data_IF_817796613593
#
_entry.id   IF_817796613593
#
_cell.length_a   1.000
_cell.length_b   1.000
_cell.length_c   1.000
_cell.angle_alpha   90.00
_cell.angle_beta   90.00
_cell.angle_gamma   90.00
#
_symmetry.space_group_name_H-M   'P 1'
#
loop_
_entity.id
_entity.type
_entity.pdbx_description
1 polymer ?
#
# COMPACT_ATOMS: atom_id res chain seq x y z
N UNK A 1 6.42 8.63 16.42
CA UNK A 1 5.10 9.03 17.02
C UNK A 1 4.04 7.84 16.22
N UNK A 2 3.53 7.49 16.94
CA UNK A 2 2.70 6.65 16.13
C UNK A 2 0.86 7.39 16.06
N UNK A 3 0.54 7.65 14.93
CA UNK A 3 -0.93 8.12 15.04
C UNK A 3 -2.24 6.70 14.87
N UNK A 4 -3.10 7.43 14.81
CA UNK A 4 -4.29 6.05 15.08
C UNK A 4 -4.89 6.14 12.95
N UNK A 5 -3.85 6.62 12.08
CA UNK A 5 -4.19 6.61 11.08
C UNK A 5 -3.90 7.57 10.26
N UNK A 6 -3.57 7.17 8.62
CA UNK A 6 -2.67 8.41 8.01
C UNK A 6 -3.16 9.29 7.81
N UNK A 7 -4.27 10.14 8.09
CA UNK A 7 -4.68 11.48 7.75
C UNK A 7 -4.41 12.15 9.12
N UNK A 8 -4.12 11.99 10.07
CA UNK A 8 -3.73 12.55 11.20
C UNK A 8 -2.03 12.71 11.35
N UNK A 9 -1.54 11.31 10.86
CA UNK A 9 0.20 11.63 10.70
C UNK A 9 0.57 12.64 9.50
N UNK A 10 -0.16 12.67 8.55
CA UNK A 10 0.16 13.32 7.56
C UNK A 10 -0.59 14.87 7.55
N UNK A 11 -1.00 15.57 8.20
CA UNK A 11 -1.73 16.62 9.10
C UNK A 11 -0.11 16.99 9.93
N UNK A 12 -0.24 16.16 10.87
CA UNK A 12 1.57 16.56 11.96
C UNK A 12 2.12 17.26 11.11
N UNK A 13 2.58 16.39 10.04
CA UNK A 13 3.61 17.00 9.08
C UNK A 13 3.83 18.35 8.47
N UNK A 14 2.38 18.11 7.90
CA UNK A 14 1.90 19.46 7.34
C UNK A 14 1.73 20.68 8.37
N UNK A 15 1.86 20.58 9.41
CA UNK A 15 1.53 21.61 10.76
C UNK A 15 2.97 21.53 11.58
N UNK A 16 3.94 20.70 10.79
CA UNK A 16 5.43 20.84 11.25
C UNK A 16 5.87 20.43 12.73
N UNK A 17 4.55 19.83 12.91
CA UNK A 17 4.71 18.74 14.51
C UNK A 17 5.64 17.86 14.30
N UNK A 18 5.68 16.91 12.94
CA UNK A 18 6.80 15.81 12.75
C UNK A 18 7.07 16.14 11.97
N UNK A 19 8.56 15.73 11.69
CA UNK A 19 9.48 16.11 10.45
C UNK A 19 9.39 15.05 9.15
N UNK A 20 9.02 14.15 9.80
CA UNK A 20 8.66 13.35 8.56
C UNK A 20 7.21 12.15 8.76
N UNK A 21 6.78 11.40 7.94
CA UNK A 21 5.68 10.55 8.16
C UNK A 21 6.25 9.32 6.76
N UNK A 22 5.61 7.88 7.74
CA UNK A 22 6.10 7.07 6.72
C UNK A 22 4.77 6.60 6.34
N UNK A 23 3.60 6.66 4.93
CA UNK A 23 2.48 6.71 5.04
C UNK A 23 2.14 5.98 3.64
N UNK A 24 1.01 5.16 3.52
CA UNK A 24 0.42 4.94 2.21
C UNK A 24 -0.06 5.79 1.30
N UNK A 25 0.71 5.66 0.16
CA UNK A 25 0.85 6.97 -1.21
C UNK A 25 -0.50 7.71 -1.37
N UNK A 26 -1.65 6.65 -1.41
CA UNK A 26 -2.42 7.56 -1.47
C UNK A 26 -3.25 8.65 -0.96
N UNK A 27 -2.92 8.09 0.56
CA UNK A 27 -3.73 9.05 1.82
C UNK A 27 -1.98 10.80 1.42
N UNK A 28 -1.51 10.98 0.71
CA UNK A 28 -0.23 11.98 0.62
C UNK A 28 -0.43 12.43 -0.83
N UNK A 29 -0.57 11.89 -1.37
CA UNK A 29 -0.29 11.82 -3.22
C UNK A 29 -0.60 13.65 -3.35
N UNK A 30 -1.91 13.87 -3.08
CA UNK A 30 -2.68 15.00 -2.92
C UNK A 30 -2.18 16.44 -2.84
N UNK A 31 -1.31 15.95 -1.02
CA UNK A 31 -0.47 17.03 -0.34
C UNK A 31 1.13 17.11 -1.38
N UNK A 32 1.81 16.02 -1.80
CA UNK A 32 2.87 16.36 -2.68
C UNK A 32 2.60 16.69 -3.88
N UNK A 33 1.45 16.75 -4.64
CA UNK A 33 1.26 17.47 -5.97
C UNK A 33 1.14 19.11 -5.79
N UNK A 34 0.35 19.26 -4.41
CA UNK A 34 0.26 20.59 -4.28
C UNK A 34 1.65 21.44 -3.46
N UNK A 35 2.29 20.40 -3.40
CA UNK A 35 3.73 21.09 -3.10
C UNK A 35 4.12 21.15 -1.42
N UNK A 36 2.47 21.15 -0.85
CA UNK A 36 2.59 21.25 0.91
C UNK A 36 3.31 19.76 1.55
N UNK A 37 3.80 18.99 0.60
CA UNK A 37 4.19 17.91 1.09
C UNK A 37 5.60 17.29 0.10
N UNK A 38 7.01 17.46 1.07
CA UNK A 38 8.23 16.59 -0.06
C UNK A 38 8.22 15.08 -0.28
N UNK A 39 7.92 14.48 -0.89
CA UNK A 39 8.23 13.01 -0.74
C UNK A 39 9.03 12.77 -1.25
N UNK A 40 10.06 11.46 -0.26
CA UNK A 40 11.57 11.69 -0.27
C UNK A 40 12.06 10.23 -0.64
N UNK A 41 10.91 9.14 -0.74
CA UNK A 41 11.35 7.99 -1.44
C UNK A 41 9.81 6.51 -0.93
N UNK A 42 10.33 5.91 -1.84
CA UNK A 42 9.06 5.02 -1.60
C UNK A 42 9.19 2.78 -1.76
N UNK A 43 8.62 2.58 -0.92
CA UNK A 43 8.70 1.23 -0.19
C UNK A 43 8.92 0.29 -1.62
N UNK A 44 8.22 0.47 -2.68
CA UNK A 44 8.01 -0.80 -4.00
C UNK A 44 9.40 -0.99 -4.36
N UNK A 45 9.45 -2.49 -4.26
CA UNK A 45 10.88 -3.35 -4.91
C UNK A 45 11.88 -2.68 -6.03
N UNK A 46 10.90 -1.69 -7.10
CA UNK A 46 11.67 -0.82 -7.87
C UNK A 46 10.64 0.25 -8.31
N UNK A 47 11.54 1.22 -8.92
CA UNK A 47 10.76 2.39 -9.49
C UNK A 47 9.39 2.38 -10.10
N UNK A 48 8.74 3.11 -9.72
CA UNK A 48 7.27 3.12 -10.56
C UNK A 48 6.80 4.26 -11.19
N UNK A 49 6.73 4.26 -12.66
CA UNK A 49 6.06 5.27 -13.55
C UNK A 49 4.94 6.26 -12.35
N UNK A 50 4.18 5.57 -11.75
CA UNK A 50 3.49 6.46 -11.15
C UNK A 50 3.84 7.02 -9.82
N UNK A 51 4.89 6.96 -9.60
CA UNK A 51 5.50 7.92 -9.09
C UNK A 51 6.83 8.83 -9.35
N UNK A 52 6.74 8.96 -10.67
CA UNK A 52 8.32 9.68 -11.34
C UNK A 52 9.13 9.14 -11.21
N UNK A 53 10.32 10.48 -10.55
CA UNK A 53 11.66 9.65 -10.44
C UNK A 53 12.12 9.52 -8.88
N UNK A 54 10.80 9.37 -8.32
CA UNK A 54 10.87 9.03 -6.34
C UNK A 54 11.86 8.01 -6.40
N UNK A 55 13.02 7.45 -5.99
CA UNK A 55 13.71 7.00 -5.66
C UNK A 55 12.96 5.86 -4.62
N UNK A 56 13.30 4.45 -5.11
CA UNK A 56 12.63 3.44 -4.26
C UNK A 56 13.93 2.85 -3.21
N UNK A 57 13.18 3.02 -1.77
CA UNK A 57 14.23 2.62 -0.55
C UNK A 57 14.96 1.51 -0.63
N UNK A 58 14.80 0.99 -1.67
CA UNK A 58 15.57 -0.35 -1.87
C UNK A 58 17.41 0.04 -2.89
N UNK A 59 17.11 1.21 -3.40
CA UNK A 59 18.18 2.04 -4.20
C UNK A 59 19.46 1.81 -3.14
N UNK A 60 18.88 1.95 -1.74
CA UNK A 60 20.03 2.54 -0.87
C UNK A 60 19.98 1.76 0.20
N UNK A 61 18.70 1.04 0.53
CA UNK A 61 18.73 -0.35 1.57
C UNK A 61 18.21 -1.44 0.89
N UNK A 62 19.78 -2.22 0.23
CA UNK A 62 19.29 -3.05 -0.62
C UNK A 62 18.35 -4.36 -0.53
N UNK A 63 18.76 -4.84 1.38
CA UNK A 63 17.80 -5.81 1.98
C UNK A 63 16.45 -5.38 2.69
N UNK A 64 16.25 -3.93 2.28
CA UNK A 64 14.44 -3.63 2.32
C UNK A 64 13.55 -4.48 1.37
N UNK A 65 12.63 -4.89 2.33
CA UNK A 65 11.26 -5.75 1.55
C UNK A 65 10.28 -5.24 2.48
N UNK A 66 9.65 -4.45 2.35
CA UNK A 66 8.43 -4.06 2.83
C UNK A 66 8.03 -3.23 2.38
N UNK A 67 6.61 -3.49 1.33
CA UNK A 67 5.65 -2.73 0.65
C UNK A 67 3.72 -2.83 1.20
N UNK A 68 3.11 -1.55 1.32
CA UNK A 68 1.47 -1.96 1.66
C UNK A 68 0.78 -2.47 0.45
N UNK A 69 0.05 -2.99 0.73
CA UNK A 69 -0.83 -3.46 -0.16
C UNK A 69 -1.78 -3.57 0.79
N UNK A 70 -3.07 -3.14 -0.76
CA UNK A 70 -5.22 -3.20 0.19
C UNK A 70 -5.71 -4.48 -1.06
N UNK A 71 -6.43 -5.45 0.02
CA UNK A 71 -7.16 -6.52 -1.06
C UNK A 71 -8.36 -6.73 -0.48
N UNK A 72 -9.20 -7.47 -1.39
CA UNK A 72 -10.48 -7.93 -1.03
C UNK A 72 -10.35 -9.60 -0.39
N UNK A 73 -11.09 -9.78 1.00
CA UNK A 73 -11.35 -10.82 1.54
C UNK A 73 -12.87 -11.05 1.38
N UNK A 74 -13.23 -12.35 1.71
CA UNK A 74 -14.63 -12.84 2.03
C UNK A 74 -14.51 -13.64 3.12
N UNK A 75 -15.77 -14.08 3.46
CA UNK A 75 -15.54 -14.83 4.91
C UNK A 75 -15.14 -16.10 4.83
N UNK A 76 -15.14 -17.29 5.16
CA UNK A 76 -14.88 -18.66 5.62
C UNK A 76 -15.93 -19.11 5.18
N UNK A 77 -15.69 -20.05 3.90
CA UNK A 77 -17.11 -20.65 3.67
C UNK A 77 -18.32 -19.88 2.56
N UNK A 78 -17.32 -18.64 2.08
CA UNK A 78 -17.66 -18.46 0.45
C UNK A 78 -18.14 -19.25 -0.47
N UNK A 79 -18.56 -19.90 -1.20
CA UNK A 79 -18.11 -20.49 -2.21
C UNK A 79 -18.29 -20.09 -3.52
N UNK A 80 -17.32 -21.15 -3.87
CA UNK A 80 -16.42 -20.97 -5.19
C UNK A 80 -17.59 -19.84 -6.37
N UNK A 81 -18.74 -20.15 -6.51
CA UNK A 81 -19.58 -19.01 -7.63
C UNK A 81 -19.23 -18.02 -6.78
N UNK A 82 -19.68 -17.89 -5.76
CA UNK A 82 -20.00 -16.17 -4.91
C UNK A 82 -18.27 -15.69 -5.13
N UNK A 83 -17.78 -16.36 -4.51
CA UNK A 83 -16.30 -15.93 -5.18
C UNK A 83 -15.85 -15.73 -6.22
N UNK A 84 -15.89 -15.92 -7.77
CA UNK A 84 -15.56 -16.09 -9.21
C UNK A 84 -16.75 -14.56 -9.17
N UNK A 85 -18.04 -14.92 -8.80
CA UNK A 85 -18.46 -13.32 -9.11
C UNK A 85 -18.15 -11.97 -8.73
N UNK A 86 -17.73 -11.89 -7.39
CA UNK A 86 -17.35 -10.71 -6.59
C UNK A 86 -15.73 -10.78 -7.71
N UNK A 87 -14.96 -11.82 -7.97
CA UNK A 87 -13.49 -11.19 -8.85
C UNK A 87 -13.92 -11.17 -9.79
N UNK A 88 -15.02 -11.34 -10.95
CA UNK A 88 -15.43 -10.75 -11.98
C UNK A 88 -15.52 -9.40 -12.11
N UNK A 89 -16.58 -9.31 -10.98
CA UNK A 89 -16.92 -7.93 -10.32
C UNK A 89 -15.73 -6.52 -10.40
N UNK A 90 -15.09 -7.20 -9.24
CA UNK A 90 -13.51 -6.43 -9.07
C UNK A 90 -13.13 -6.14 -10.19
N UNK A 91 -12.15 -7.25 -10.90
CA UNK A 91 -11.69 -6.98 -12.40
C UNK A 91 -12.46 -6.19 -13.60
N UNK A 92 -13.52 -6.02 -13.40
CA UNK A 92 -14.44 -5.03 -14.48
C UNK A 92 -14.35 -4.08 -13.74
N UNK A 93 -14.12 -3.57 -12.81
CA UNK A 93 -14.44 -2.50 -12.15
C UNK A 93 -12.58 -1.62 -12.06
N UNK A 94 -11.62 -2.56 -11.68
CA UNK A 94 -10.34 -1.88 -11.37
C UNK A 94 -10.06 -1.65 -13.21
N UNK A 95 -10.65 -2.58 -13.88
CA UNK A 95 -10.32 -1.98 -15.46
C UNK A 95 -10.95 -0.65 -16.20
N UNK A 96 -11.79 -0.21 -15.52
CA UNK A 96 -12.76 1.03 -15.95
C UNK A 96 -11.58 2.08 -16.33
N UNK A 97 -11.65 3.18 -17.09
CA UNK A 97 -10.59 4.32 -17.46
C UNK A 97 -10.67 4.75 -16.16
N UNK A 98 -11.56 5.64 -15.68
CA UNK A 98 -11.78 6.82 -14.40
C UNK A 98 -10.98 5.72 -13.48
N UNK A 99 -11.33 4.43 -13.27
CA UNK A 99 -10.63 3.69 -11.84
C UNK A 99 -9.38 3.52 -12.13
N UNK A 100 -8.52 3.34 -13.14
CA UNK A 100 -7.49 3.13 -13.41
C UNK A 100 -6.74 4.51 -13.05
N UNK A 101 -7.27 5.66 -13.40
CA UNK A 101 -6.84 6.87 -13.71
C UNK A 101 -6.58 7.31 -11.86
N UNK A 102 -8.03 7.31 -11.48
CA UNK A 102 -7.64 7.56 -9.72
C UNK A 102 -7.16 6.52 -8.64
N UNK A 103 -6.33 5.49 -9.28
CA UNK A 103 -5.96 4.78 -8.80
C UNK A 103 -4.28 5.36 -9.06
N UNK A 104 -4.14 5.21 -10.46
CA UNK A 104 -3.13 6.04 -11.02
C UNK A 104 -2.29 7.39 -10.42
N UNK A 105 -3.12 8.10 -10.10
CA UNK A 105 -3.24 9.35 -9.61
C UNK A 105 -2.87 9.36 -8.59
N UNK A 106 -3.02 8.69 -7.70
CA UNK A 106 -2.84 8.31 -6.39
C UNK A 106 -1.86 7.20 -5.91
N UNK A 107 -0.74 7.23 -6.73
CA UNK A 107 0.31 6.45 -7.11
C UNK A 107 0.10 4.79 -6.14
N UNK A 108 -0.96 4.61 -6.84
CA UNK A 108 -1.56 3.21 -6.40
C UNK A 108 -1.21 2.00 -7.34
N UNK A 109 -0.93 0.87 -7.25
CA UNK A 109 -1.19 -0.37 -8.84
C UNK A 109 -1.93 -0.90 -8.69
N UNK A 110 -2.28 -1.15 -9.32
CA UNK A 110 -3.51 -2.61 -9.68
C UNK A 110 -3.13 -3.59 -9.82
N UNK A 111 -2.82 -4.62 -9.37
CA UNK A 111 -2.85 -6.28 -9.46
C UNK A 111 -4.23 -6.76 -9.10
N UNK A 112 -4.28 -7.76 -10.19
CA UNK A 112 -5.60 -8.50 -10.45
C UNK A 112 -5.04 -9.93 -10.43
N UNK A 113 -4.81 -10.42 -9.31
CA UNK A 113 -4.16 -11.59 -8.68
C UNK A 113 -5.45 -12.76 -9.39
N UNK A 114 -5.23 -13.81 -9.13
CA UNK A 114 -6.10 -14.88 -8.93
C UNK A 114 -6.07 -15.27 -7.39
N UNK A 115 -7.34 -15.87 -6.90
CA UNK A 115 -7.46 -16.16 -5.61
C UNK A 115 -6.79 -17.00 -5.19
N UNK A 116 -5.95 -17.97 -5.68
CA UNK A 116 -4.98 -19.02 -5.13
C UNK A 116 -3.66 -18.02 -5.37
N UNK A 117 -3.43 -17.27 -5.77
CA UNK A 117 -2.13 -16.10 -5.75
C UNK A 117 -2.14 -15.38 -4.57
N UNK A 118 -3.32 -15.04 -4.65
CA UNK A 118 -3.84 -13.56 -3.95
C UNK A 118 -3.66 -14.68 -2.04
N UNK A 119 -4.14 -15.52 -1.97
CA UNK A 119 -3.93 -16.65 -0.55
C UNK A 119 -2.35 -16.86 -0.77
N UNK A 120 -1.84 -17.41 -1.40
CA UNK A 120 -0.45 -17.13 -1.49
C UNK A 120 0.60 -16.24 -0.81
N UNK A 121 0.19 -14.78 -1.38
CA UNK A 121 0.52 -13.53 -0.98
C UNK A 121 0.07 -13.28 0.57
N UNK A 122 -1.05 -13.40 0.64
CA UNK A 122 -1.12 -13.16 2.73
C UNK A 122 -0.62 -13.92 3.14
N UNK A 123 -0.29 -15.21 2.87
CA UNK A 123 0.41 -16.07 3.89
C UNK A 123 2.06 -15.76 3.96
N UNK A 124 1.95 -15.71 3.11
CA UNK A 124 4.09 -14.83 3.03
C UNK A 124 4.07 -13.60 3.81
N UNK A 125 3.13 -12.79 3.42
CA UNK A 125 2.75 -11.87 3.85
C UNK A 125 2.86 -11.67 5.37
N UNK A 126 1.93 -12.81 6.10
CA UNK A 126 2.01 -13.40 7.69
C UNK A 126 3.27 -13.34 8.06
N UNK A 127 4.01 -14.22 7.25
CA UNK A 127 5.54 -15.00 8.05
C UNK A 127 6.51 -13.83 7.91
N UNK A 128 6.58 -12.90 6.84
CA UNK A 128 7.13 -11.91 6.57
C UNK A 128 7.28 -10.91 7.79
N UNK A 129 6.02 -10.49 7.84
CA UNK A 129 6.06 -9.52 8.94
C UNK A 129 5.94 -10.11 10.69
N UNK A 130 5.66 -11.37 10.57
CA UNK A 130 5.40 -11.74 11.83
C UNK A 130 7.18 -11.82 11.91
N UNK A 131 8.33 -12.33 11.23
CA UNK A 131 9.64 -12.25 11.89
C UNK A 131 10.07 -10.61 12.08
N UNK A 132 9.68 -9.48 11.01
CA UNK A 132 9.90 -8.41 11.46
C UNK A 132 9.07 -8.03 12.73
N UNK A 133 8.15 -8.30 12.91
CA UNK A 133 7.57 -7.72 14.26
C UNK A 133 8.57 -8.38 15.56
N UNK A 134 9.02 -9.66 15.16
CA UNK A 134 9.44 -10.23 16.67
C UNK A 134 11.31 -9.92 16.38
N UNK A 135 11.66 -9.28 15.43
CA UNK A 135 12.79 -8.98 15.42
C UNK A 135 12.98 -7.41 15.86
N UNK A 136 12.11 -6.96 15.76
CA UNK A 136 12.09 -5.36 16.13
C UNK A 136 11.35 -5.53 17.69
N UNK A 137 10.85 -6.44 18.19
CA UNK A 137 10.74 -6.96 19.55
C UNK A 137 9.27 -5.71 19.79
N UNK A 138 8.35 -5.68 18.91
CA UNK A 138 7.06 -4.90 18.89
C UNK A 138 5.97 -5.52 19.12
N UNK A 139 5.43 -5.21 20.16
CA UNK A 139 3.93 -5.76 21.14
C UNK A 139 2.84 -4.90 20.63
N UNK A 140 1.82 -5.36 20.21
CA UNK A 140 0.42 -4.54 20.22
C UNK A 140 -0.09 -4.09 21.89
N UNK A 141 0.18 -3.55 22.12
CA UNK A 141 -0.80 -2.84 23.38
C UNK A 141 -2.26 -2.80 23.46
#
# INVERSE_FOLDING_TARGET
MPYKGGGASVASVIAGESQWSITPAPAVMAHVKAGRLRALGHSLPQRSPLLGDLPSIKETVPAFEYSGWIGLLAPKGTSRPIANKLRQALIKTVNMPQVREQFAAQGAQIITNTPEEFRRHVQQEIVNTGKIVKAAGLKID
#
